data_IF_260596138437
#
_entry.id   IF_260596138437
#
_cell.length_a   1.000
_cell.length_b   1.000
_cell.length_c   1.000
_cell.angle_alpha   90.00
_cell.angle_beta   90.00
_cell.angle_gamma   90.00
#
_symmetry.space_group_name_H-M   'P 1'
#
loop_
_entity.id
_entity.type
_entity.pdbx_description
1 polymer ?
#
# COMPACT_ATOMS: atom_id res chain seq x y z
N UNK A 1 -67.76 -68.52 53.40
CA UNK A 1 -66.49 -67.67 53.88
C UNK A 1 -65.24 -67.99 53.34
N UNK A 2 -64.50 -68.86 53.75
CA UNK A 2 -62.99 -69.49 53.35
C UNK A 2 -62.76 -69.50 52.10
N UNK A 3 -63.35 -70.22 50.97
CA UNK A 3 -63.03 -70.21 49.59
C UNK A 3 -62.73 -68.84 48.56
N UNK A 4 -63.69 -68.01 48.86
CA UNK A 4 -63.80 -66.85 48.71
C UNK A 4 -62.91 -65.90 48.40
N UNK A 5 -62.32 -66.38 50.70
CA UNK A 5 -61.15 -65.02 50.85
C UNK A 5 -60.15 -65.79 50.18
N UNK A 6 -59.85 -67.01 49.86
CA UNK A 6 -58.29 -67.34 49.47
C UNK A 6 -58.15 -67.09 48.10
N UNK A 7 -59.67 -66.63 47.68
CA UNK A 7 -59.80 -66.48 46.31
C UNK A 7 -58.88 -65.34 45.75
N UNK A 8 -59.56 -64.34 46.54
CA UNK A 8 -59.17 -63.26 46.71
C UNK A 8 -58.11 -62.68 46.92
N UNK A 9 -57.54 -63.00 48.26
CA UNK A 9 -55.91 -63.06 48.53
C UNK A 9 -54.78 -63.96 47.48
N UNK A 10 -55.00 -64.69 46.39
CA UNK A 10 -54.35 -65.05 45.34
C UNK A 10 -54.98 -63.97 44.12
N UNK A 11 -55.62 -63.23 43.99
CA UNK A 11 -55.93 -62.54 42.75
C UNK A 11 -55.11 -61.09 43.27
N UNK A 12 -54.73 -60.61 44.86
CA UNK A 12 -53.91 -59.59 45.60
C UNK A 12 -52.44 -59.80 45.31
N UNK A 13 -52.19 -60.82 45.90
CA UNK A 13 -50.51 -61.25 45.58
C UNK A 13 -50.69 -61.62 44.11
N UNK A 14 -51.42 -61.81 42.59
CA UNK A 14 -50.94 -61.79 41.80
C UNK A 14 -50.92 -60.62 41.08
N UNK A 15 -51.79 -59.83 41.33
CA UNK A 15 -51.37 -58.31 40.99
C UNK A 15 -50.24 -57.70 41.57
N UNK A 16 -49.96 -57.59 42.97
CA UNK A 16 -48.73 -57.18 43.41
C UNK A 16 -47.75 -57.46 42.63
N UNK A 17 -47.97 -59.04 42.32
CA UNK A 17 -46.15 -59.64 41.38
C UNK A 17 -46.11 -58.85 40.09
N UNK A 18 -47.61 -58.58 39.50
CA UNK A 18 -47.64 -57.97 38.36
C UNK A 18 -47.09 -56.64 38.00
N UNK A 19 -47.63 -55.98 38.92
CA UNK A 19 -47.11 -54.40 39.15
C UNK A 19 -46.10 -54.59 39.14
N UNK A 20 -45.37 -55.10 40.36
CA UNK A 20 -43.97 -55.16 40.84
C UNK A 20 -42.82 -55.17 39.45
N UNK A 21 -43.30 -56.55 38.80
CA UNK A 21 -42.48 -57.03 37.46
C UNK A 21 -42.72 -55.92 36.71
N UNK A 22 -44.09 -54.95 36.19
CA UNK A 22 -44.36 -53.93 35.55
C UNK A 22 -43.28 -52.56 36.04
N UNK A 23 -43.30 -52.60 37.33
CA UNK A 23 -42.47 -51.22 37.87
C UNK A 23 -40.95 -51.81 37.48
N UNK A 24 -40.20 -52.92 37.88
CA UNK A 24 -39.18 -53.08 37.04
C UNK A 24 -38.96 -52.85 35.85
N UNK A 25 -39.75 -53.61 35.10
CA UNK A 25 -39.61 -53.36 33.43
C UNK A 25 -39.36 -51.80 32.98
N UNK A 26 -40.02 -50.85 33.57
CA UNK A 26 -40.37 -49.44 33.23
C UNK A 26 -38.97 -48.94 33.90
N UNK A 27 -38.49 -48.52 35.04
CA UNK A 27 -37.16 -48.97 35.61
C UNK A 27 -36.21 -49.18 34.39
N UNK A 28 -35.93 -50.80 34.41
CA UNK A 28 -35.09 -50.71 33.44
C UNK A 28 -34.72 -50.35 32.01
N UNK A 29 -36.15 -50.13 31.24
CA UNK A 29 -36.11 -49.19 30.41
C UNK A 29 -36.14 -47.77 30.59
N UNK A 30 -36.56 -46.99 31.47
CA UNK A 30 -35.81 -45.63 31.58
C UNK A 30 -34.64 -45.34 31.74
N UNK A 31 -33.94 -46.57 33.01
CA UNK A 31 -32.24 -46.24 33.32
C UNK A 31 -31.51 -46.77 32.03
N UNK A 32 -31.68 -47.59 30.93
CA UNK A 32 -31.63 -47.92 29.60
C UNK A 32 -31.64 -46.07 28.69
N UNK A 33 -33.07 -45.56 28.64
CA UNK A 33 -33.05 -44.80 27.60
C UNK A 33 -31.59 -43.43 28.32
N UNK A 34 -32.11 -43.23 29.50
CA UNK A 34 -31.28 -41.81 30.08
C UNK A 34 -29.80 -42.13 29.61
N UNK A 35 -29.02 -43.69 30.13
CA UNK A 35 -27.91 -43.84 29.28
C UNK A 35 -27.48 -43.94 27.81
N UNK A 36 -28.22 -43.89 26.79
CA UNK A 36 -28.32 -43.53 25.95
C UNK A 36 -28.35 -42.43 25.60
N UNK A 37 -28.87 -41.18 26.16
CA UNK A 37 -29.31 -39.85 25.84
C UNK A 37 -27.91 -39.33 26.49
N UNK A 38 -27.65 -39.86 27.85
CA UNK A 38 -25.94 -39.32 28.29
C UNK A 38 -25.04 -39.60 26.89
N UNK A 39 -24.92 -40.90 26.70
CA UNK A 39 -23.85 -41.03 25.61
C UNK A 39 -23.92 -40.34 24.45
N UNK A 40 -25.35 -40.19 23.96
CA UNK A 40 -25.12 -39.31 22.73
C UNK A 40 -24.97 -37.64 22.89
N UNK A 41 -25.53 -37.17 24.06
CA UNK A 41 -24.85 -35.70 24.67
C UNK A 41 -23.57 -35.44 24.94
N UNK A 42 -22.70 -36.87 25.24
CA UNK A 42 -21.26 -36.61 25.42
C UNK A 42 -20.96 -36.72 24.04
N UNK A 43 -21.44 -37.94 23.08
CA UNK A 43 -20.35 -37.57 21.76
C UNK A 43 -20.95 -36.67 20.70
N UNK A 44 -22.25 -35.66 21.07
CA UNK A 44 -22.05 -34.37 20.77
C UNK A 44 -21.35 -33.47 21.30
N UNK A 45 -21.22 -33.08 22.19
CA UNK A 45 -20.55 -32.16 22.83
C UNK A 45 -19.17 -32.61 22.72
N UNK A 46 -18.47 -33.97 22.43
CA UNK A 46 -17.08 -34.29 21.68
C UNK A 46 -16.71 -33.72 20.19
N UNK A 47 -18.12 -33.54 19.92
CA UNK A 47 -18.09 -33.04 18.45
C UNK A 47 -18.05 -31.75 18.12
N UNK A 48 -18.35 -31.27 18.97
CA UNK A 48 -18.37 -29.63 18.86
C UNK A 48 -17.01 -28.84 19.66
N UNK A 49 -16.25 -30.00 20.69
CA UNK A 49 -15.41 -29.30 21.31
C UNK A 49 -14.30 -29.20 19.66
N UNK A 50 -14.30 -30.66 19.39
CA UNK A 50 -13.44 -30.97 18.03
C UNK A 50 -13.61 -29.48 16.97
N UNK A 51 -14.71 -29.48 16.57
CA UNK A 51 -15.25 -28.55 15.48
C UNK A 51 -14.52 -26.90 15.55
N UNK A 52 -14.86 -26.66 17.04
CA UNK A 52 -14.47 -25.47 18.06
C UNK A 52 -13.15 -24.74 17.74
N UNK A 53 -12.27 -26.06 18.10
CA UNK A 53 -10.59 -26.25 18.42
C UNK A 53 -10.20 -26.33 16.52
N UNK A 54 -10.84 -26.75 15.43
CA UNK A 54 -10.47 -26.56 14.30
C UNK A 54 -10.84 -25.30 13.93
N UNK A 55 -12.10 -24.86 14.29
CA UNK A 55 -12.08 -23.25 13.55
C UNK A 55 -11.18 -21.99 14.24
N UNK A 56 -10.53 -22.45 15.90
CA UNK A 56 -9.73 -21.42 16.07
C UNK A 56 -8.71 -21.04 15.49
N UNK A 57 -7.78 -22.97 15.39
CA UNK A 57 -6.86 -23.18 14.77
C UNK A 57 -6.52 -22.62 13.07
N UNK A 58 -7.98 -22.50 12.38
CA UNK A 58 -7.83 -22.09 11.12
C UNK A 58 -7.64 -20.15 11.66
N UNK A 59 -8.80 -19.95 12.11
CA UNK A 59 -8.97 -18.63 12.26
C UNK A 59 -7.37 -17.80 12.83
N UNK A 60 -6.75 -18.39 13.17
CA UNK A 60 -5.43 -18.36 14.04
C UNK A 60 -4.35 -18.18 12.91
N UNK A 61 -4.54 -19.09 12.18
CA UNK A 61 -3.38 -19.48 10.85
C UNK A 61 -3.82 -18.14 9.96
N UNK A 62 -4.80 -18.07 9.65
CA UNK A 62 -5.48 -17.01 8.85
C UNK A 62 -4.99 -15.69 8.85
N UNK A 63 -5.26 -14.94 10.47
CA UNK A 63 -5.22 -14.19 11.12
C UNK A 63 -3.42 -13.25 11.46
N UNK A 64 -2.69 -14.91 11.42
CA UNK A 64 -1.00 -14.71 11.37
C UNK A 64 -0.63 -14.35 9.37
N UNK A 65 -0.94 -15.55 9.12
CA UNK A 65 -1.34 -14.83 7.51
C UNK A 65 -1.53 -13.39 6.85
N UNK A 66 -2.33 -12.84 7.44
CA UNK A 66 -2.79 -11.15 7.00
C UNK A 66 -1.82 -10.65 7.83
N UNK A 67 -1.66 -10.65 9.06
CA UNK A 67 -0.45 -10.00 9.63
C UNK A 67 0.90 -9.82 9.42
N UNK A 68 1.04 -11.31 8.54
CA UNK A 68 2.42 -11.38 7.57
C UNK A 68 2.37 -10.72 6.17
N UNK A 69 1.59 -10.64 5.81
CA UNK A 69 1.28 -9.74 4.21
C UNK A 69 1.00 -8.49 4.66
N UNK A 70 0.78 -7.38 5.82
CA UNK A 70 0.28 -6.50 6.45
C UNK A 70 2.23 -5.79 6.75
N UNK A 71 2.90 -6.58 7.47
CA UNK A 71 3.76 -5.97 7.54
C UNK A 71 4.82 -6.43 6.64
N UNK A 72 4.98 -6.82 5.62
CA UNK A 72 5.41 -7.22 4.41
C UNK A 72 4.90 -5.94 3.43
N UNK A 73 4.05 -5.53 2.97
CA UNK A 73 3.46 -4.15 2.41
C UNK A 73 4.36 -3.15 3.40
N UNK A 74 3.78 -2.60 4.90
CA UNK A 74 4.55 -2.03 4.83
C UNK A 74 6.12 -1.82 5.21
N UNK A 75 6.93 -2.86 5.19
CA UNK A 75 8.60 -2.73 5.09
C UNK A 75 8.60 -2.07 3.47
N UNK A 76 7.79 -2.93 2.56
CA UNK A 76 7.91 -1.75 1.26
C UNK A 76 7.89 -0.74 1.20
N UNK A 77 6.48 -0.19 1.70
CA UNK A 77 6.34 1.29 1.79
C UNK A 77 7.41 2.31 2.18
N UNK A 78 8.06 2.11 3.34
CA UNK A 78 8.62 2.16 4.10
C UNK A 78 9.96 2.55 3.43
N UNK A 79 10.71 1.31 2.27
CA UNK A 79 11.78 1.35 1.57
C UNK A 79 11.72 2.43 0.53
N UNK A 80 10.25 2.55 -0.12
CA UNK A 80 9.54 3.55 -1.13
C UNK A 80 9.88 5.09 -0.68
N UNK A 81 9.41 5.10 0.53
CA UNK A 81 9.39 6.45 1.31
C UNK A 81 10.96 7.34 1.51
N UNK A 82 11.99 5.96 1.52
CA UNK A 82 12.62 6.54 2.29
C UNK A 82 13.87 6.83 0.58
N UNK A 83 13.89 5.98 -0.16
CA UNK A 83 14.06 6.08 -1.66
C UNK A 83 14.00 7.72 -2.23
N UNK A 84 12.29 7.84 -2.15
CA UNK A 84 11.59 9.26 -1.99
C UNK A 84 12.07 10.09 -1.96
N UNK A 85 12.33 10.18 -0.22
CA UNK A 85 13.27 11.17 0.01
C UNK A 85 14.80 12.02 0.08
N UNK A 86 15.17 10.43 -0.34
CA UNK A 86 16.79 10.57 -1.00
C UNK A 86 16.74 11.57 -2.81
N UNK A 87 15.47 11.05 -3.19
CA UNK A 87 15.75 11.75 -4.65
C UNK A 87 14.52 13.29 -4.37
N UNK A 88 14.62 13.19 -3.21
CA UNK A 88 13.58 14.64 -2.64
C UNK A 88 15.04 15.78 -2.44
N UNK A 89 15.73 15.06 -1.47
CA UNK A 89 16.87 15.98 -1.14
C UNK A 89 17.81 16.15 -2.64
N UNK A 90 17.83 15.14 -2.99
CA UNK A 90 19.04 15.00 -4.33
C UNK A 90 18.61 16.44 -5.16
N UNK A 91 17.18 16.04 -5.81
CA UNK A 91 16.37 17.13 -6.96
C UNK A 91 16.99 18.99 -5.73
N UNK A 92 16.16 19.20 -4.44
CA UNK A 92 16.48 20.28 -3.81
C UNK A 92 18.04 20.76 -4.10
N UNK A 93 18.64 19.85 -3.77
CA UNK A 93 20.32 20.16 -3.99
C UNK A 93 20.46 20.37 -5.50
N UNK A 94 20.22 20.47 -6.21
CA UNK A 94 20.63 20.46 -7.95
C UNK A 94 19.20 21.67 -8.22
N UNK A 95 18.40 22.33 -7.58
CA UNK A 95 17.34 23.49 -7.63
C UNK A 95 18.47 24.57 -7.14
N UNK A 96 19.14 24.28 -5.53
CA UNK A 96 19.83 25.04 -5.09
C UNK A 96 21.33 25.58 -5.64
N UNK A 97 21.20 25.07 -6.57
CA UNK A 97 22.81 24.91 -7.19
C UNK A 97 22.31 25.53 -8.56
N UNK A 98 21.21 25.33 -9.46
CA UNK A 98 20.72 26.06 -10.62
C UNK A 98 20.40 27.45 -9.94
N UNK A 99 19.66 27.50 -9.04
CA UNK A 99 19.69 29.02 -8.23
C UNK A 99 20.43 30.05 -8.14
N UNK A 100 21.43 29.32 -7.17
CA UNK A 100 22.87 30.07 -7.28
C UNK A 100 23.71 30.21 -8.37
N UNK A 101 23.55 30.03 -9.33
CA UNK A 101 24.01 30.26 -10.27
C UNK A 101 23.56 31.29 -11.26
N UNK A 102 22.60 31.14 -11.73
CA UNK A 102 21.53 32.08 -12.09
C UNK A 102 21.24 33.36 -10.72
N UNK A 103 21.59 33.19 -9.70
CA UNK A 103 21.95 34.19 -9.04
C UNK A 103 23.43 34.99 -9.74
N UNK A 104 24.27 34.68 -9.89
CA UNK A 104 25.31 35.19 -10.08
C UNK A 104 25.51 35.25 -11.73
N UNK A 105 25.07 34.67 -12.64
CA UNK A 105 24.86 34.83 -13.97
C UNK A 105 23.64 35.60 -14.27
N UNK A 106 23.86 36.86 -14.34
CA UNK A 106 22.40 37.97 -14.95
C UNK A 106 22.17 37.65 -16.11
N UNK A 107 23.23 37.22 -17.01
CA UNK A 107 22.84 36.62 -18.63
C UNK A 107 22.02 35.42 -18.75
N UNK A 108 22.32 34.43 -17.91
CA UNK A 108 21.75 32.93 -17.94
C UNK A 108 20.38 33.05 -17.32
N UNK A 109 20.16 33.93 -16.37
CA UNK A 109 18.81 34.71 -15.87
C UNK A 109 18.06 35.11 -16.85
N UNK A 110 18.59 36.12 -17.89
CA UNK A 110 17.62 37.06 -18.55
C UNK A 110 17.28 35.68 -19.69
N UNK A 111 18.07 35.02 -20.11
CA UNK A 111 17.98 34.06 -21.16
C UNK A 111 16.71 32.73 -20.46
N UNK A 112 16.76 32.53 -19.44
CA UNK A 112 16.14 31.17 -18.92
C UNK A 112 14.79 32.23 -18.72
N UNK A 113 14.33 33.50 -17.86
CA UNK A 113 13.18 34.45 -18.01
C UNK A 113 12.44 34.28 -19.65
N UNK A 114 13.13 34.53 -20.72
CA UNK A 114 13.08 34.71 -21.69
C UNK A 114 12.35 33.37 -22.32
N UNK A 115 12.83 31.97 -22.21
CA UNK A 115 12.44 30.96 -22.61
C UNK A 115 11.43 30.39 -22.29
N UNK A 116 11.02 30.23 -20.89
CA UNK A 116 9.85 30.17 -19.86
C UNK A 116 8.74 30.96 -20.52
N UNK A 117 8.70 32.06 -21.09
CA UNK A 117 7.67 32.69 -21.79
C UNK A 117 7.85 33.68 -22.80
N UNK A 118 8.48 33.44 -24.44
CA UNK A 118 8.75 33.70 -25.03
C UNK A 118 8.01 35.04 -26.20
N UNK A 119 6.55 34.03 -25.80
CA UNK A 119 5.52 35.24 -26.40
C UNK A 119 5.28 36.43 -25.49
N UNK A 120 5.89 36.69 -24.08
CA UNK A 120 5.59 38.00 -23.34
C UNK A 120 6.57 38.95 -23.52
N UNK A 121 7.82 38.07 -24.19
CA UNK A 121 9.12 39.19 -24.16
C UNK A 121 9.24 40.16 -25.44
N UNK A 122 9.35 41.69 -24.33
CA UNK A 122 9.73 42.70 -25.53
C UNK A 122 11.27 42.96 -25.88
N UNK A 123 10.67 43.77 -27.26
CA UNK A 123 11.80 44.08 -27.86
C UNK A 123 13.37 44.12 -26.75
N UNK A 124 13.43 44.59 -26.00
CA UNK A 124 14.64 44.64 -24.93
C UNK A 124 15.05 43.52 -23.99
N UNK A 125 14.33 42.17 -23.99
CA UNK A 125 13.97 40.94 -23.90
C UNK A 125 15.05 40.23 -24.61
N UNK A 126 14.51 39.85 -25.52
CA UNK A 126 15.07 39.74 -26.86
C UNK A 126 16.77 40.02 -27.31
N UNK A 127 17.21 41.50 -26.76
CA UNK A 127 18.60 42.41 -27.14
C UNK A 127 19.45 40.92 -26.15
N UNK A 128 19.41 40.42 -24.86
CA UNK A 128 19.65 39.53 -24.41
C UNK A 128 20.06 38.29 -25.32
N UNK A 129 18.92 37.92 -25.76
CA UNK A 129 19.70 36.44 -26.57
C UNK A 129 20.15 36.88 -28.00
N UNK A 130 19.92 37.94 -28.41
CA UNK A 130 20.51 38.29 -30.19
C UNK A 130 22.42 39.00 -29.53
N UNK A 131 22.25 39.59 -28.60
CA UNK A 131 23.53 40.13 -27.61
C UNK A 131 24.27 38.61 -28.02
N UNK A 132 23.80 37.30 -27.19
CA UNK A 132 24.91 36.49 -27.06
C UNK A 132 24.72 35.41 -28.01
N UNK A 133 24.01 35.17 -28.94
CA UNK A 133 23.91 34.49 -30.35
C UNK A 133 25.21 35.58 -31.51
N UNK A 134 25.34 37.23 -31.09
CA UNK A 134 26.29 37.74 -31.55
C UNK A 134 27.81 37.38 -31.13
N UNK A 135 27.67 37.34 -29.59
CA UNK A 135 29.02 36.64 -28.99
C UNK A 135 29.24 35.46 -29.47
N UNK A 136 28.62 34.63 -29.40
CA UNK A 136 28.71 33.08 -29.90
C UNK A 136 29.24 32.93 -31.41
N UNK A 137 28.48 33.95 -32.28
CA UNK A 137 29.25 33.78 -33.76
C UNK A 137 30.11 34.24 -33.55
N UNK A 138 30.55 35.43 -33.16
CA UNK A 138 32.16 36.14 -33.28
C UNK A 138 32.74 34.66 -32.44
N UNK A 139 32.80 34.35 -31.34
CA UNK A 139 34.08 33.41 -30.96
C UNK A 139 34.07 32.05 -31.89
N UNK A 140 32.72 31.74 -32.96
CA UNK A 140 33.06 30.28 -33.68
C UNK A 140 33.66 31.26 -34.86
N UNK A 141 32.98 32.50 -35.71
CA UNK A 141 34.44 32.96 -36.38
C UNK A 141 35.73 33.54 -36.16
N UNK A 142 36.26 33.57 -35.28
CA UNK A 142 37.43 33.87 -34.69
C UNK A 142 38.19 32.32 -34.55
N UNK A 143 37.12 31.51 -34.18
CA UNK A 143 37.56 29.88 -34.03
C UNK A 143 38.41 29.25 -35.47
N UNK A 144 37.54 29.66 -36.47
CA UNK A 144 37.56 28.93 -37.93
C UNK A 144 37.61 30.40 -39.26
N UNK A 145 38.77 30.88 -38.50
CA UNK A 145 38.85 31.84 -39.71
C UNK A 145 39.55 31.84 -41.02
N UNK A 146 39.92 30.75 -41.07
CA UNK A 146 40.44 29.95 -42.24
C UNK A 146 39.53 29.54 -43.17
N UNK A 147 38.56 29.42 -42.53
CA UNK A 147 37.11 29.20 -43.59
C UNK A 147 36.53 30.41 -44.27
N UNK A 148 36.90 31.59 -43.72
CA UNK A 148 36.24 33.17 -44.37
C UNK A 148 36.92 33.48 -45.34
N UNK A 149 37.14 34.15 -46.22
CA UNK A 149 37.79 35.17 -47.42
C UNK A 149 38.17 36.17 -46.69
N UNK A 150 37.12 36.75 -45.51
CA UNK A 150 37.17 37.97 -44.73
C UNK A 150 36.87 38.40 -43.62
N UNK A 151 37.40 37.24 -42.17
CA UNK A 151 37.03 36.79 -41.21
C UNK A 151 37.03 38.53 -40.56
N UNK A 152 38.17 39.24 -40.67
CA UNK A 152 37.39 40.41 -40.05
C UNK A 152 36.76 41.29 -40.19
N UNK A 153 36.24 41.51 -41.60
CA UNK A 153 35.08 42.09 -41.76
C UNK A 153 33.72 41.45 -41.11
N UNK A 154 33.45 40.27 -40.24
CA UNK A 154 32.62 39.48 -39.72
C UNK A 154 33.03 39.66 -37.90
N UNK A 155 33.90 39.84 -38.27
CA UNK A 155 34.33 40.50 -36.67
C UNK A 155 33.77 41.22 -36.24
N UNK A 156 34.65 42.66 -36.99
CA UNK A 156 33.78 43.86 -36.98
C UNK A 156 32.77 44.08 -36.80
N UNK A 157 31.62 43.85 -37.75
CA UNK A 157 30.44 43.82 -37.78
C UNK A 157 29.65 43.39 -36.23
N UNK A 158 29.96 42.61 -36.50
CA UNK A 158 29.43 41.36 -34.71
C UNK A 158 30.02 42.04 -33.41
N UNK A 159 31.09 42.82 -33.11
CA UNK A 159 31.59 43.64 -32.54
C UNK A 159 30.79 44.89 -32.46
N UNK A 160 30.58 45.72 -33.71
CA UNK A 160 29.66 46.63 -33.86
C UNK A 160 28.13 46.44 -33.38
N UNK A 161 27.60 45.52 -33.50
CA UNK A 161 25.88 44.89 -33.14
C UNK A 161 26.66 44.41 -31.77
N UNK A 162 27.73 44.00 -30.79
CA UNK A 162 27.28 43.52 -29.31
C UNK A 162 28.01 44.94 -28.64
N UNK A 163 28.26 46.14 -29.29
CA UNK A 163 28.22 47.84 -28.54
C UNK A 163 26.93 47.75 -28.64
N UNK A 164 26.41 48.00 -29.73
CA UNK A 164 24.97 48.47 -29.95
C UNK A 164 23.88 47.91 -29.31
N UNK A 165 23.97 46.71 -29.15
CA UNK A 165 22.82 45.49 -28.12
C UNK A 165 23.19 45.77 -26.77
N UNK A 166 24.56 46.12 -26.20
CA UNK A 166 25.37 45.97 -25.09
C UNK A 166 24.91 47.43 -24.26
N UNK A 167 24.61 48.12 -24.87
CA UNK A 167 24.45 49.69 -24.12
C UNK A 167 26.08 50.22 -23.72
N UNK A 168 26.81 50.47 -24.92
CA UNK A 168 27.83 50.98 -25.02
C UNK A 168 28.16 52.30 -24.83
#
# INVERSE_FOLDING_TARGET
GTKIEASIDALKVAGVKELKAMTEATEKQLKAMVATQIRETRVVGQGVGKELDNLLATQIKETRAVGQVVKNELDNLFAQLDALGEKAIGVGRAVGIVEEQLRRDGEARDMLNLLQNPMAATYDDYAALVLLLAKSVRIWVNENKDKFTQPYRVDEGLETLVKNLGGG
#
